data_IF_291628345076
#
_entry.id   IF_291628345076
#
_cell.length_a   1.000
_cell.length_b   1.000
_cell.length_c   1.000
_cell.angle_alpha   90.00
_cell.angle_beta   90.00
_cell.angle_gamma   90.00
#
_symmetry.space_group_name_H-M   'P 1'
#
loop_
_entity.id
_entity.type
_entity.pdbx_description
1 polymer ?
#
# COMPACT_ATOMS: atom_id res chain seq x y z
N UNK A 1 12.24 -2.98 -12.81
CA UNK A 1 11.99 -2.02 -12.74
C UNK A 1 10.10 -1.61 -12.66
N UNK A 2 9.51 -2.08 -13.87
CA UNK A 2 8.62 -2.11 -14.01
C UNK A 2 7.47 -3.23 -13.09
N UNK A 3 7.84 -3.45 -12.20
CA UNK A 3 7.38 -4.53 -11.20
C UNK A 3 6.38 -3.70 -10.10
N UNK A 4 6.72 -2.47 -10.05
CA UNK A 4 6.18 -1.40 -8.84
C UNK A 4 4.88 -0.89 -9.19
N UNK A 5 3.68 -0.83 -8.39
CA UNK A 5 2.50 -0.08 -8.85
C UNK A 5 2.76 1.36 -7.74
N UNK A 6 2.04 1.79 -7.87
CA UNK A 6 1.04 3.17 -6.76
C UNK A 6 -0.21 2.56 -6.65
N UNK A 7 -0.79 2.39 -5.41
CA UNK A 7 -1.97 1.88 -4.87
C UNK A 7 -2.87 3.27 -4.21
N UNK A 8 -3.85 3.18 -5.27
CA UNK A 8 -4.61 4.19 -4.77
C UNK A 8 -5.84 3.77 -4.08
N UNK A 9 -6.71 3.98 -2.85
CA UNK A 9 -7.33 3.69 -1.85
C UNK A 9 -8.39 4.45 -1.83
N UNK A 10 -9.67 4.70 -2.54
CA UNK A 10 -10.49 6.05 -1.98
C UNK A 10 -11.82 5.28 -1.26
N UNK A 11 -11.94 6.03 0.11
CA UNK A 11 -13.07 6.32 1.10
C UNK A 11 -13.78 6.65 0.80
N UNK A 12 -15.39 6.43 0.90
CA UNK A 12 -16.24 7.33 0.45
C UNK A 12 -17.11 6.78 2.20
N UNK A 13 -16.92 8.27 2.28
CA UNK A 13 -17.86 8.59 3.55
C UNK A 13 -18.85 10.01 3.91
N UNK A 14 -19.67 9.29 4.62
CA UNK A 14 -21.16 10.23 4.80
C UNK A 14 -20.98 11.02 6.02
N UNK A 15 -20.92 12.10 6.68
CA UNK A 15 -20.99 12.88 7.74
C UNK A 15 -22.19 13.35 7.57
N UNK A 16 -23.09 13.04 9.30
CA UNK A 16 -24.14 13.69 9.38
C UNK A 16 -24.26 14.16 11.10
N UNK A 17 -24.75 15.55 11.05
CA UNK A 17 -25.20 15.72 12.42
C UNK A 17 -26.28 16.88 12.02
N UNK A 18 -26.65 17.85 13.42
CA UNK A 18 -27.38 18.47 13.22
C UNK A 18 -27.05 19.39 13.39
N UNK A 19 -27.93 20.66 12.22
CA UNK A 19 -27.62 21.82 12.22
C UNK A 19 -28.33 22.45 13.61
N UNK A 20 -27.07 23.32 14.62
CA UNK A 20 -27.46 24.12 15.63
C UNK A 20 -28.63 24.81 15.35
N UNK A 21 -29.02 25.73 14.43
CA UNK A 21 -29.84 26.72 14.21
C UNK A 21 -31.47 26.16 13.49
N UNK A 22 -31.71 24.96 12.65
CA UNK A 22 -32.48 24.68 12.69
C UNK A 22 -32.98 23.30 13.35
N UNK A 23 -32.10 22.70 13.93
CA UNK A 23 -32.25 21.33 14.76
C UNK A 23 -32.61 19.80 13.16
N UNK A 24 -32.37 20.21 12.25
CA UNK A 24 -32.62 19.35 10.71
C UNK A 24 -31.10 18.54 11.01
N UNK A 25 -31.16 16.98 10.78
CA UNK A 25 -29.78 16.67 10.36
C UNK A 25 -29.60 16.99 8.88
N UNK A 26 -28.28 17.05 8.90
CA UNK A 26 -27.64 17.76 7.53
C UNK A 26 -26.58 16.99 7.12
N UNK A 27 -26.41 15.78 6.00
CA UNK A 27 -25.59 14.86 5.72
C UNK A 27 -24.56 15.45 4.34
N UNK A 28 -23.38 15.30 4.55
CA UNK A 28 -22.42 15.49 3.51
C UNK A 28 -21.72 14.23 3.25
N UNK A 29 -21.32 14.40 1.89
CA UNK A 29 -20.80 13.01 1.39
C UNK A 29 -19.00 13.61 1.24
N UNK A 30 -17.86 12.89 1.36
CA UNK A 30 -16.54 13.23 1.10
C UNK A 30 -15.79 11.84 0.42
N UNK A 31 -14.66 12.02 -0.44
CA UNK A 31 -13.89 11.09 -0.50
C UNK A 31 -12.94 10.44 0.37
N UNK A 32 -12.12 10.02 0.53
CA UNK A 32 -10.90 10.55 1.37
C UNK A 32 -10.25 9.33 1.12
N UNK A 33 -8.95 9.72 0.26
CA UNK A 33 -7.80 9.00 -0.64
C UNK A 33 -6.72 9.07 0.48
N UNK A 34 -6.12 7.38 0.22
CA UNK A 34 -4.92 7.20 0.68
C UNK A 34 -4.29 6.37 -0.37
N UNK A 35 -2.21 6.66 -0.21
CA UNK A 35 -1.83 6.22 -1.35
C UNK A 35 -0.83 5.54 -0.30
N UNK A 36 -0.65 4.41 -1.45
CA UNK A 36 0.29 3.31 -0.84
C UNK A 36 1.16 2.90 -1.86
N UNK A 37 2.24 1.83 -1.83
CA UNK A 37 3.29 1.09 -3.09
C UNK A 37 2.58 -0.17 -2.74
N UNK A 38 3.24 -1.22 -4.39
CA UNK A 38 3.02 -2.44 -4.34
C UNK A 38 4.07 -2.64 -5.66
N UNK A 39 3.57 -4.39 -5.53
CA UNK A 39 4.67 -4.75 -6.64
C UNK A 39 4.02 -5.80 -7.00
N UNK A 40 4.00 -5.94 -8.45
CA UNK A 40 3.71 -7.11 -9.28
C UNK A 40 4.06 -8.81 -8.77
N UNK A 41 3.45 -9.62 -8.52
CA UNK A 41 4.12 -10.60 -7.54
C UNK A 41 3.39 -11.96 -8.77
N UNK A 42 2.62 -11.89 -9.19
CA UNK A 42 1.82 -13.05 -10.09
C UNK A 42 0.94 -12.36 -11.41
N UNK A 43 0.96 -13.36 -12.17
CA UNK A 43 0.13 -13.23 -13.08
C UNK A 43 -0.75 -14.42 -13.78
N UNK A 44 -1.98 -14.26 -13.71
CA UNK A 44 -3.08 -15.21 -13.91
C UNK A 44 -3.09 -15.73 -15.32
N UNK A 45 -2.07 -17.43 -15.13
CA UNK A 45 -2.35 -18.22 -16.32
C UNK A 45 -3.47 -18.57 -16.86
N UNK A 46 -4.60 -18.35 -16.33
CA UNK A 46 -6.04 -18.67 -16.79
C UNK A 46 -7.10 -17.66 -17.61
N UNK A 47 -7.15 -16.41 -16.58
CA UNK A 47 -6.88 -15.31 -17.17
C UNK A 47 -6.40 -13.83 -17.59
N UNK A 48 -6.27 -13.92 -18.77
CA UNK A 48 -6.20 -12.95 -19.39
C UNK A 48 -5.74 -11.28 -18.68
N UNK A 49 -4.87 -10.55 -18.90
CA UNK A 49 -5.05 -9.80 -18.25
C UNK A 49 -5.23 -9.51 -16.84
N UNK A 50 -5.20 -10.42 -16.01
CA UNK A 50 -5.14 -10.45 -14.47
C UNK A 50 -3.76 -10.68 -14.17
N UNK A 51 -3.68 -9.94 -12.89
CA UNK A 51 -2.36 -9.81 -12.67
C UNK A 51 -2.62 -9.48 -10.76
N UNK A 52 -1.52 -10.17 -9.88
CA UNK A 52 -1.60 -9.60 -8.67
C UNK A 52 -0.03 -8.90 -7.67
N UNK A 53 -1.10 -8.17 -6.96
CA UNK A 53 0.06 -7.15 -6.28
C UNK A 53 0.29 -6.95 -4.89
N UNK A 54 1.28 -7.66 -4.46
CA UNK A 54 1.30 -7.61 -3.09
C UNK A 54 2.00 -6.47 -2.49
N UNK A 55 1.02 -5.74 -0.99
CA UNK A 55 0.99 -4.82 -0.62
C UNK A 55 1.26 -4.77 0.73
N UNK A 56 1.09 -3.98 1.78
CA UNK A 56 0.74 -4.10 3.38
C UNK A 56 -0.47 -3.74 3.71
N UNK A 57 -1.08 -4.67 4.93
CA UNK A 57 -2.31 -5.02 5.00
C UNK A 57 -3.33 -4.09 5.30
N UNK A 58 -2.46 -2.87 6.10
CA UNK A 58 -3.20 -1.87 6.66
C UNK A 58 -3.40 -1.32 5.01
N UNK A 59 -2.92 -0.99 4.45
CA UNK A 59 -2.95 -0.45 3.12
C UNK A 59 -4.56 -0.75 2.36
N UNK A 60 -4.63 -2.06 2.60
CA UNK A 60 -5.83 -2.47 2.06
C UNK A 60 -7.13 -2.26 3.01
N UNK A 61 -6.94 -2.13 4.08
CA UNK A 61 -8.17 -2.03 5.58
C UNK A 61 -8.37 -0.45 5.67
N UNK A 62 -9.47 -0.30 5.29
CA UNK A 62 -10.25 1.43 5.97
C UNK A 62 -10.08 1.61 6.76
N UNK A 63 -9.31 2.86 7.02
CA UNK A 63 -8.92 3.88 8.23
C UNK A 63 -10.29 4.15 8.83
N UNK A 64 -11.47 4.31 8.08
CA UNK A 64 -12.45 4.76 8.54
C UNK A 64 -13.68 3.48 9.44
N UNK A 65 -14.24 3.36 9.84
CA UNK A 65 -15.04 2.58 10.72
C UNK A 65 -16.05 2.24 9.73
N UNK A 66 -17.19 1.31 9.60
CA UNK A 66 -18.06 1.55 9.27
C UNK A 66 -19.23 2.31 10.03
N UNK A 67 -19.36 2.59 11.54
CA UNK A 67 -19.80 4.13 11.61
C UNK A 67 -19.15 4.31 12.79
N UNK A 68 -18.87 5.63 13.30
CA UNK A 68 -18.43 6.27 14.37
C UNK A 68 -19.00 7.32 15.15
N UNK A 69 -19.45 7.96 16.10
CA UNK A 69 -19.95 9.24 16.63
C UNK A 69 -18.69 10.00 16.54
N UNK A 70 -17.92 11.13 15.88
CA UNK A 70 -16.96 12.13 16.62
C UNK A 70 -17.68 13.14 16.74
N UNK A 71 -17.25 14.09 18.16
CA UNK A 71 -17.91 15.64 18.60
C UNK A 71 -19.17 15.49 18.08
N UNK A 72 -20.53 14.54 17.71
CA UNK A 72 -21.48 14.70 17.46
C UNK A 72 -22.08 14.31 16.00
N UNK A 73 -21.36 14.26 15.10
CA UNK A 73 -21.37 14.30 14.13
C UNK A 73 -21.44 12.22 13.73
N UNK A 74 -22.38 11.60 13.09
CA UNK A 74 -22.30 10.68 12.77
C UNK A 74 -21.69 10.14 11.57
N UNK A 75 -20.09 9.37 10.97
CA UNK A 75 -19.33 9.18 10.16
C UNK A 75 -19.87 7.90 10.17
N UNK A 76 -20.25 7.48 8.23
CA UNK A 76 -20.57 6.38 7.99
C UNK A 76 -19.53 6.12 7.10
N UNK A 77 -19.13 4.67 6.74
CA UNK A 77 -18.01 4.39 5.45
C UNK A 77 -19.15 3.90 4.62
N UNK A 78 -19.09 3.81 3.67
CA UNK A 78 -20.15 3.98 2.63
C UNK A 78 -19.79 3.20 0.76
N UNK A 79 -18.24 2.85 1.14
CA UNK A 79 -17.85 2.13 0.20
C UNK A 79 -16.40 2.69 -0.04
N UNK A 80 -15.75 1.42 -0.56
CA UNK A 80 -13.94 1.74 -0.57
C UNK A 80 -13.96 1.04 -2.08
N UNK A 81 -12.98 1.76 -2.80
CA UNK A 81 -12.41 1.04 -4.52
C UNK A 81 -10.47 1.51 -4.33
N UNK A 82 -10.05 0.59 -5.18
CA UNK A 82 -9.15 0.24 -5.46
C UNK A 82 -8.36 0.84 -6.38
N UNK A 83 -7.60 1.35 -6.95
CA UNK A 83 -7.02 1.27 -8.25
C UNK A 83 -5.61 0.94 -7.87
N UNK A 84 -4.81 0.86 -8.85
CA UNK A 84 -3.33 0.50 -9.71
C UNK A 84 -3.04 0.95 -10.39
N UNK A 85 -1.77 2.25 -10.09
CA UNK A 85 -1.14 2.71 -11.20
C UNK A 85 0.13 2.23 -11.54
N UNK A 86 0.46 1.56 -12.67
CA UNK A 86 1.71 1.11 -13.08
C UNK A 86 2.73 2.38 -13.49
N UNK A 87 4.31 1.61 -13.93
CA UNK A 87 5.12 2.58 -13.81
C UNK A 87 4.95 3.35 -15.44
N UNK A 88 4.32 2.80 -16.61
CA UNK A 88 3.52 3.34 -18.04
C UNK A 88 2.82 4.74 -17.57
N UNK A 89 2.07 4.78 -16.44
CA UNK A 89 1.39 5.50 -15.55
C UNK A 89 -0.38 4.91 -15.78
N UNK A 90 -0.29 3.67 -16.59
CA UNK A 90 -1.30 3.43 -16.98
C UNK A 90 -2.79 3.06 -15.51
N UNK A 91 -3.90 3.25 -15.37
CA UNK A 91 -4.78 3.14 -14.30
C UNK A 91 -5.63 1.55 -14.43
N UNK A 92 -5.57 1.08 -13.43
CA UNK A 92 -6.48 -0.16 -13.30
C UNK A 92 -6.99 -0.89 -12.19
N UNK A 93 -8.55 -1.17 -12.22
CA UNK A 93 -9.29 -1.33 -11.41
C UNK A 93 -8.34 -2.91 -10.35
N UNK A 94 -8.81 -2.68 -9.24
CA UNK A 94 -7.74 -3.71 -8.32
C UNK A 94 -9.55 -3.62 -6.94
N UNK A 95 -8.66 -5.24 -6.38
CA UNK A 95 -9.85 -6.01 -5.71
C UNK A 95 -8.84 -6.30 -4.78
N UNK A 96 -9.35 -6.10 -3.33
CA UNK A 96 -8.75 -7.33 -2.14
C UNK A 96 -9.08 -8.98 -1.84
N UNK A 97 -8.06 -9.42 -2.52
CA UNK A 97 -8.45 -11.23 -2.55
C UNK A 97 -7.74 -11.62 -0.86
N UNK A 98 -7.19 -10.93 -0.48
CA UNK A 98 -6.70 -11.50 0.64
C UNK A 98 -5.96 -10.42 1.58
N UNK A 99 -6.52 -10.30 2.83
CA UNK A 99 -5.60 -9.99 3.98
C UNK A 99 -4.82 -10.92 5.27
N UNK A 100 -3.63 -10.99 5.36
CA UNK A 100 -3.24 -11.04 6.72
C UNK A 100 -2.52 -10.32 7.09
N UNK A 101 -3.33 -9.88 8.71
CA UNK A 101 -3.45 -9.05 9.39
C UNK A 101 -2.19 -9.59 10.27
N UNK A 102 -1.44 -11.00 10.87
CA UNK A 102 -0.37 -11.27 11.15
C UNK A 102 1.07 -10.93 11.16
N UNK A 103 1.16 -10.38 9.79
CA UNK A 103 2.22 -10.19 8.90
C UNK A 103 2.22 -9.13 8.05
N UNK A 104 0.59 -8.20 8.16
CA UNK A 104 0.55 -6.68 7.67
C UNK A 104 0.62 -7.41 6.30
N UNK A 105 -0.15 -8.13 5.26
CA UNK A 105 0.22 -8.35 3.85
C UNK A 105 -1.12 -8.12 3.27
N UNK A 106 -1.58 -7.99 2.44
CA UNK A 106 -2.37 -7.58 1.59
C UNK A 106 -2.21 -7.95 0.05
N UNK A 107 -3.21 -8.79 -0.58
CA UNK A 107 -2.67 -9.49 -1.97
C UNK A 107 -3.40 -8.46 -2.98
N UNK A 108 -3.96 -7.84 -3.80
CA UNK A 108 -4.62 -7.09 -4.73
C UNK A 108 -4.79 -7.96 -5.73
N UNK A 109 -6.12 -8.63 -6.88
CA UNK A 109 -6.18 -8.85 -8.38
C UNK A 109 -6.28 -7.31 -8.80
N UNK A 110 -5.75 -7.33 -9.55
CA UNK A 110 -5.61 -5.97 -10.60
C UNK A 110 -5.80 -7.05 -12.30
N UNK A 111 -7.30 -5.99 -12.39
CA UNK A 111 -7.83 -6.50 -13.67
C UNK A 111 -7.36 -5.50 -14.82
N UNK A 112 -7.74 -5.71 -16.35
CA UNK A 112 -7.47 -5.39 -17.72
C UNK A 112 -5.69 -5.13 -17.75
N UNK A 113 -5.26 -5.47 -17.59
CA UNK A 113 -3.25 -5.18 -17.28
C UNK A 113 -3.32 -5.71 -18.61
N UNK A 114 -3.21 -4.97 -19.93
CA UNK A 114 -2.85 -4.49 -21.45
C UNK A 114 -1.56 -5.79 -21.68
N UNK A 115 -0.21 -5.31 -21.07
CA UNK A 115 1.18 -5.98 -20.98
C UNK A 115 1.24 -6.79 -19.69
N UNK A 116 1.63 -8.42 -19.60
CA UNK A 116 1.87 -8.57 -18.33
C UNK A 116 3.12 -7.84 -17.73
N UNK A 117 3.25 -6.65 -16.57
CA UNK A 117 4.54 -6.28 -16.57
C UNK A 117 5.39 -7.25 -15.62
N UNK A 118 6.37 -7.56 -15.60
CA UNK A 118 7.93 -8.62 -14.93
C UNK A 118 7.25 -8.35 -13.64
N UNK A 119 7.12 -9.37 -12.76
CA UNK A 119 7.40 -9.82 -11.42
C UNK A 119 7.84 -10.36 -10.90
N UNK A 120 7.98 -9.65 -9.46
CA UNK A 120 9.18 -10.05 -8.31
C UNK A 120 8.62 -11.85 -8.01
N UNK A 121 9.86 -12.28 -8.03
CA UNK A 121 9.84 -13.63 -7.26
C UNK A 121 10.43 -13.60 -6.06
N UNK A 122 10.00 -14.23 -5.19
CA UNK A 122 10.57 -14.53 -3.54
C UNK A 122 12.15 -14.95 -3.81
N UNK A 123 12.71 -14.34 -3.14
CA UNK A 123 14.25 -14.98 -2.87
C UNK A 123 14.06 -16.63 -1.75
N UNK A 124 14.72 -17.04 -2.45
CA UNK A 124 14.96 -18.50 -1.83
C UNK A 124 15.62 -18.43 -0.19
N UNK A 125 16.60 -17.47 -0.20
CA UNK A 125 17.03 -16.94 1.61
C UNK A 125 17.04 -15.67 1.42
N UNK A 126 17.15 -15.59 2.88
CA UNK A 126 16.83 -14.40 3.51
C UNK A 126 18.18 -13.41 3.78
N UNK A 127 18.20 -12.19 3.18
CA UNK A 127 19.78 -11.56 3.29
C UNK A 127 20.33 -11.26 4.59
N UNK A 128 21.70 -11.73 4.58
CA UNK A 128 22.54 -11.49 5.56
C UNK A 128 22.77 -9.71 5.78
N UNK A 129 22.90 -10.54 7.55
CA UNK A 129 22.82 -8.85 8.40
C UNK A 129 24.02 -7.65 7.71
N UNK A 130 23.76 -6.67 6.96
CA UNK A 130 24.76 -5.59 6.60
C UNK A 130 24.77 -5.90 5.22
N UNK A 131 23.59 -6.98 4.31
CA UNK A 131 23.57 -6.99 3.30
C UNK A 131 22.45 -6.19 2.50
N UNK A 132 22.99 -5.95 1.31
CA UNK A 132 22.35 -4.34 0.53
C UNK A 132 20.98 -4.72 0.15
N UNK A 133 20.34 -3.92 0.20
CA UNK A 133 18.95 -4.24 -0.73
C UNK A 133 17.98 -2.43 -1.07
N UNK A 134 17.51 -3.16 -2.01
CA UNK A 134 17.00 -1.73 -2.53
C UNK A 134 15.36 -1.84 -2.38
N UNK A 135 15.13 -0.56 -2.43
CA UNK A 135 13.37 -0.12 -2.44
C UNK A 135 12.85 0.56 -3.21
N UNK A 136 11.59 0.36 -3.99
CA UNK A 136 11.05 1.10 -4.82
C UNK A 136 9.46 1.68 -3.94
N UNK A 137 9.39 2.96 -3.83
CA UNK A 137 8.44 3.29 -3.20
C UNK A 137 7.77 4.94 -3.74
N UNK A 138 6.67 5.08 -3.45
CA UNK A 138 6.04 6.24 -3.92
C UNK A 138 6.01 6.95 -2.23
N UNK A 139 6.59 7.55 -1.34
CA UNK A 139 6.34 8.13 -0.17
C UNK A 139 5.74 9.47 -0.42
N UNK A 140 5.26 9.82 -0.05
CA UNK A 140 3.71 10.79 0.11
C UNK A 140 2.85 11.10 -1.29
N UNK A 141 2.98 9.89 -1.92
CA UNK A 141 2.32 9.49 -3.28
C UNK A 141 3.39 10.33 -4.40
N UNK A 142 4.62 10.72 -4.10
CA UNK A 142 5.19 10.87 -5.21
C UNK A 142 5.74 10.07 -6.54
N UNK A 143 4.99 9.67 -7.32
CA UNK A 143 5.42 8.76 -8.55
C UNK A 143 4.79 9.69 -9.96
N UNK A 144 5.33 9.57 -10.94
CA UNK A 144 5.03 9.86 -12.05
C UNK A 144 5.35 8.52 -13.16
N UNK A 145 4.49 8.72 -14.05
CA UNK A 145 4.81 7.83 -15.45
C UNK A 145 6.41 7.82 -15.97
N UNK A 146 6.79 6.79 -16.25
CA UNK A 146 8.51 6.09 -16.20
C UNK A 146 9.50 6.76 -14.86
N UNK A 147 8.54 7.23 -13.55
CA UNK A 147 9.56 7.51 -12.74
C UNK A 147 8.88 6.82 -11.07
N UNK A 148 10.19 6.14 -10.27
CA UNK A 148 9.59 5.75 -9.08
C UNK A 148 10.73 6.21 -8.40
N UNK A 149 10.69 6.62 -7.19
CA UNK A 149 11.84 6.97 -6.13
C UNK A 149 12.25 5.60 -5.85
N UNK A 150 13.66 5.42 -5.91
CA UNK A 150 14.38 4.18 -5.38
C UNK A 150 15.26 4.65 -4.41
N UNK A 151 15.12 3.89 -3.25
CA UNK A 151 16.40 3.90 -1.91
C UNK A 151 17.07 2.49 -2.21
N UNK A 152 17.76 3.04 -0.98
CA UNK A 152 19.03 1.90 -0.61
C UNK A 152 19.30 1.95 0.86
N UNK A 153 19.40 0.45 1.14
CA UNK A 153 20.10 0.22 3.03
C UNK A 153 20.44 -1.18 2.75
N UNK A 154 20.52 -1.60 4.36
CA UNK A 154 20.58 -2.73 4.81
C UNK A 154 19.90 -3.52 5.99
N UNK A 155 19.85 -4.73 5.35
CA UNK A 155 18.94 -5.76 6.23
C UNK A 155 19.84 -5.81 7.58
N UNK A 156 19.40 -5.04 8.65
CA UNK A 156 19.91 -5.09 9.97
C UNK A 156 19.52 -6.44 11.10
N UNK A 157 18.60 -7.12 10.52
CA UNK A 157 18.48 -7.94 11.18
C UNK A 157 16.91 -8.16 12.02
N UNK A 158 15.96 -9.04 13.20
CA UNK A 158 15.49 -9.01 13.11
C UNK A 158 14.57 -8.23 14.11
N UNK A 159 13.76 -8.09 14.51
CA UNK A 159 12.60 -7.39 15.55
C UNK A 159 12.25 -8.81 16.52
N UNK A 160 12.22 -8.41 18.03
CA UNK A 160 11.95 -9.11 19.05
C UNK A 160 10.31 -10.36 18.69
N UNK A 161 10.06 -9.64 17.83
CA UNK A 161 8.39 -10.29 16.92
C UNK A 161 8.61 -10.38 15.40
N UNK A 162 9.92 -11.06 15.70
CA UNK A 162 10.49 -11.61 14.19
C UNK A 162 10.36 -10.87 12.79
N UNK A 163 9.82 -9.68 12.76
CA UNK A 163 9.58 -8.71 11.92
C UNK A 163 11.14 -8.39 11.18
N UNK A 164 11.76 -8.40 9.56
CA UNK A 164 12.91 -7.60 9.38
C UNK A 164 12.98 -6.64 9.30
N UNK A 165 14.23 -6.26 10.12
CA UNK A 165 14.52 -4.52 9.87
C UNK A 165 15.65 -4.08 9.09
N UNK A 166 15.15 -2.74 8.19
CA UNK A 166 16.13 -2.44 7.06
C UNK A 166 16.50 -0.87 7.35
N UNK A 167 17.56 -0.53 7.44
CA UNK A 167 18.25 0.95 7.03
C UNK A 167 17.53 1.67 6.05
N UNK A 168 16.42 1.26 5.51
CA UNK A 168 15.80 1.91 4.11
C UNK A 168 14.69 3.18 5.05
N UNK A 169 14.89 4.52 3.91
CA UNK A 169 14.23 5.38 4.74
C UNK A 169 12.72 5.05 4.35
N UNK A 170 11.97 5.37 5.23
CA UNK A 170 10.42 5.21 5.09
C UNK A 170 9.57 6.72 5.43
N UNK A 171 8.47 6.99 4.45
CA UNK A 171 7.23 7.72 4.62
C UNK A 171 5.85 7.38 4.22
N UNK A 172 4.96 8.27 5.09
CA UNK A 172 3.44 7.48 4.33
C UNK A 172 3.50 7.33 2.64
N UNK A 173 3.05 6.48 2.29
CA UNK A 173 3.20 6.13 1.06
C UNK A 173 3.76 4.91 0.85
N UNK A 174 4.83 4.99 1.72
CA UNK A 174 5.68 4.10 1.43
C UNK A 174 5.78 2.35 1.73
N UNK A 175 4.35 2.36 2.37
CA UNK A 175 3.93 1.05 2.72
C UNK A 175 3.55 0.60 1.65
N UNK A 176 4.08 -1.16 1.56
CA UNK A 176 3.75 -2.49 0.52
C UNK A 176 4.20 -1.86 -0.29
N UNK A 177 5.71 -1.35 -0.13
CA UNK A 177 6.68 -0.71 -1.18
C UNK A 177 7.75 -2.57 -0.71
N UNK A 178 8.16 -2.69 -2.10
CA UNK A 178 8.72 -4.32 -2.40
C UNK A 178 10.45 -3.73 -1.59
N UNK A 179 11.05 -4.90 -1.21
CA UNK A 179 12.36 -4.81 -0.47
C UNK A 179 12.59 -5.75 -1.46
N UNK A 180 14.38 -5.37 -1.95
CA UNK A 180 14.72 -6.16 -3.09
C UNK A 180 16.03 -6.77 -3.31
N UNK A 181 16.01 -7.76 -2.88
CA UNK A 181 18.06 -8.53 -2.81
C UNK A 181 18.95 -7.55 -4.24
N UNK A 182 20.06 -8.42 -4.18
CA UNK A 182 21.19 -7.82 -5.24
C UNK A 182 20.87 -8.56 -6.16
N UNK A 183 20.29 -10.06 -6.14
CA UNK A 183 19.32 -10.85 -6.97
C UNK A 183 18.06 -10.42 -8.12
N UNK A 184 17.77 -9.70 -7.05
CA UNK A 184 16.54 -8.87 -7.46
C UNK A 184 15.07 -9.39 -7.19
N UNK A 185 15.59 -10.31 -5.82
CA UNK A 185 14.40 -10.86 -5.61
C UNK A 185 13.77 -10.53 -4.33
N UNK A 186 12.56 -10.93 -4.24
CA UNK A 186 11.58 -9.97 -3.28
C UNK A 186 12.03 -10.63 -2.20
N UNK A 187 12.63 -9.83 -1.15
CA UNK A 187 13.18 -9.98 0.78
C UNK A 187 12.21 -9.64 1.53
N UNK A 188 11.14 -9.21 1.60
CA UNK A 188 10.13 -8.05 2.32
C UNK A 188 9.33 -7.00 1.61
N UNK A 189 8.44 -6.77 2.72
CA UNK A 189 7.30 -5.63 2.29
C UNK A 189 7.44 -4.13 3.62
N UNK A 190 7.93 -3.30 2.87
CA UNK A 190 7.84 -1.88 3.94
C UNK A 190 6.29 -2.02 5.05
N UNK A 191 6.29 -2.43 5.53
CA UNK A 191 4.87 -1.84 6.63
C UNK A 191 4.69 -0.79 7.65
N UNK A 192 6.38 -0.58 7.84
CA UNK A 192 6.06 0.13 9.04
C UNK A 192 7.85 0.94 9.35
N UNK A 193 7.72 2.29 9.60
CA UNK A 193 9.01 3.14 9.61
C UNK A 193 9.13 3.43 11.29
N UNK A 194 10.40 3.91 11.78
CA UNK A 194 10.35 3.70 12.91
C UNK A 194 10.16 5.54 12.92
N UNK A 195 9.63 6.24 13.88
CA UNK A 195 9.68 7.48 13.33
C UNK A 195 10.73 8.13 14.57
N UNK A 196 12.14 8.82 14.28
CA UNK A 196 12.40 9.52 14.87
C UNK A 196 11.64 10.51 16.06
N UNK A 197 11.47 10.58 17.26
CA UNK A 197 11.23 11.34 18.07
C UNK A 197 12.26 12.29 18.22
N UNK A 198 11.85 13.34 17.25
CA UNK A 198 12.90 14.67 17.39
C UNK A 198 12.32 15.54 18.80
N UNK A 199 13.43 14.76 19.77
CA UNK A 199 13.26 15.76 20.73
C UNK A 199 13.21 17.03 20.73
N UNK A 200 12.52 17.75 20.45
CA UNK A 200 12.98 19.30 20.94
C UNK A 200 12.94 20.12 21.94
#
# INVERSE_FOLDING_TARGET
RHVFVQIQHSVEVEGCGLDTKTGEEKCQKAVMQYVSSGAYVFHSEVSQGTSYVLTAGHSCESRVPKSQMVEGFRIENKGSTFKTRDLNGFQHEAEVIMINRRFDLCLLQVSNVIMNPPVLELANKEPKRGETVTNMAAPHGLFWPGTVLIFKGQFSGYHDKGFSVYTIPTKPGSSGSPIINKDNKLVGVIFAGYRTIENV
#
